data_IF_647931301604
#
_entry.id   IF_647931301604
#
_cell.length_a   1.000
_cell.length_b   1.000
_cell.length_c   1.000
_cell.angle_alpha   90.00
_cell.angle_beta   90.00
_cell.angle_gamma   90.00
#
_symmetry.space_group_name_H-M   'P 1'
#
loop_
_entity.id
_entity.type
_entity.pdbx_description
1 polymer ?
#
# COMPACT_ATOMS: atom_id res chain seq x y z
N UNK A 1 19.38 30.15 -1.61
CA UNK A 1 19.05 29.43 -3.31
C UNK A 1 18.44 28.10 -2.76
N UNK A 2 18.69 27.02 -1.86
CA UNK A 2 18.19 25.62 -1.74
C UNK A 2 16.39 25.87 -1.61
N UNK A 3 15.91 26.48 -0.56
CA UNK A 3 14.70 26.58 -0.79
C UNK A 3 13.61 27.04 -2.58
N UNK A 4 14.30 27.79 -3.27
CA UNK A 4 13.89 27.84 -4.57
C UNK A 4 13.85 27.16 -5.41
N UNK A 5 14.60 26.44 -4.85
CA UNK A 5 14.91 25.19 -5.77
C UNK A 5 14.19 23.77 -5.55
N UNK A 6 13.71 24.14 -4.48
CA UNK A 6 12.66 22.77 -3.80
C UNK A 6 11.52 23.59 -4.26
N UNK A 7 11.22 24.91 -4.01
CA UNK A 7 10.10 25.22 -4.18
C UNK A 7 9.47 25.00 -5.94
N UNK A 8 10.45 24.92 -6.72
CA UNK A 8 10.79 25.16 -8.03
C UNK A 8 9.95 23.35 -8.30
N UNK A 9 10.72 22.84 -7.87
CA UNK A 9 10.90 21.28 -8.03
C UNK A 9 9.44 20.61 -7.73
N UNK A 10 8.72 20.90 -6.71
CA UNK A 10 7.69 20.73 -6.21
C UNK A 10 6.16 21.69 -7.42
N UNK A 11 6.59 22.73 -7.51
CA UNK A 11 5.57 23.08 -8.82
C UNK A 11 5.50 22.34 -9.94
N UNK A 12 7.04 21.87 -10.45
CA UNK A 12 7.21 21.46 -11.49
C UNK A 12 6.39 20.22 -11.47
N UNK A 13 6.71 19.04 -10.22
CA UNK A 13 5.88 17.97 -9.91
C UNK A 13 4.42 17.91 -10.05
N UNK A 14 3.80 19.20 -9.27
CA UNK A 14 2.37 19.46 -9.17
C UNK A 14 1.86 19.50 -10.41
N UNK A 15 2.35 20.17 -11.31
CA UNK A 15 1.69 20.64 -12.55
C UNK A 15 1.93 19.28 -13.69
N UNK A 16 2.93 18.20 -13.55
CA UNK A 16 3.55 17.22 -14.29
C UNK A 16 2.13 16.52 -13.77
N UNK A 17 1.98 16.11 -12.26
CA UNK A 17 1.03 15.17 -12.00
C UNK A 17 -0.32 15.66 -12.30
N UNK A 18 -1.01 17.02 -12.10
CA UNK A 18 -2.34 16.94 -13.05
C UNK A 18 -2.62 17.06 -14.73
N UNK A 19 -1.43 17.85 -14.82
CA UNK A 19 -1.32 17.48 -16.46
C UNK A 19 -1.21 16.15 -17.34
N UNK A 20 -0.49 15.02 -16.43
CA UNK A 20 -0.46 13.45 -16.69
C UNK A 20 -1.37 12.45 -16.63
N UNK A 21 -2.63 13.39 -15.09
CA UNK A 21 -3.64 12.83 -15.09
C UNK A 21 -4.97 13.18 -16.16
N UNK A 22 -5.05 14.48 -16.37
CA UNK A 22 -5.87 15.20 -17.27
C UNK A 22 -5.90 14.93 -18.73
N UNK A 23 -4.41 14.85 -19.41
CA UNK A 23 -4.10 14.66 -20.29
C UNK A 23 -3.70 13.45 -21.18
N UNK A 24 -3.08 12.37 -19.80
CA UNK A 24 -2.27 11.30 -20.21
C UNK A 24 -0.53 11.36 -20.08
N UNK A 25 -0.03 10.71 -20.27
CA UNK A 25 1.71 10.61 -19.94
C UNK A 25 1.91 11.00 -21.61
N UNK A 26 1.64 10.33 -22.51
CA UNK A 26 1.82 10.82 -23.88
C UNK A 26 1.92 11.98 -24.18
N UNK A 27 0.63 12.79 -24.29
CA UNK A 27 0.62 13.61 -24.68
C UNK A 27 1.25 15.23 -23.89
N UNK A 28 1.70 14.81 -22.59
CA UNK A 28 2.13 15.76 -21.72
C UNK A 28 3.84 15.94 -22.28
N UNK A 29 4.48 17.33 -22.06
CA UNK A 29 5.98 17.42 -22.35
C UNK A 29 6.45 18.15 -21.48
N UNK A 30 7.53 18.06 -21.17
CA UNK A 30 8.30 18.84 -20.78
C UNK A 30 8.14 20.40 -20.32
N UNK A 31 7.94 20.72 -21.54
CA UNK A 31 7.64 22.10 -22.52
C UNK A 31 6.11 23.29 -21.95
N UNK A 32 5.22 21.95 -21.88
CA UNK A 32 3.93 22.23 -21.30
C UNK A 32 4.08 22.48 -19.67
N UNK A 33 4.64 21.14 -19.13
CA UNK A 33 5.18 21.08 -17.45
C UNK A 33 5.14 22.38 -17.39
N UNK A 34 6.57 22.61 -17.52
CA UNK A 34 7.22 24.09 -17.46
C UNK A 34 6.34 25.40 -16.84
N UNK A 35 5.19 25.17 -18.46
CA UNK A 35 4.62 26.62 -18.91
C UNK A 35 3.44 26.30 -17.81
N UNK A 36 2.94 25.11 -17.09
CA UNK A 36 1.75 24.92 -16.42
C UNK A 36 2.57 24.98 -15.15
N UNK A 37 3.25 25.27 -14.76
CA UNK A 37 4.56 25.56 -13.17
C UNK A 37 4.44 26.74 -13.41
N UNK A 38 4.26 27.87 -14.22
CA UNK A 38 4.80 29.15 -14.42
C UNK A 38 6.26 29.51 -14.18
N UNK A 39 7.28 28.11 -14.85
CA UNK A 39 8.10 28.60 -14.98
C UNK A 39 9.31 28.52 -15.93
N UNK A 40 10.50 28.69 -16.64
CA UNK A 40 11.24 28.79 -17.95
C UNK A 40 11.66 27.20 -17.97
N UNK A 41 11.82 26.99 -19.57
CA UNK A 41 11.91 25.34 -19.80
C UNK A 41 12.89 25.12 -18.83
N UNK A 42 14.15 26.36 -19.21
CA UNK A 42 15.42 25.83 -18.40
C UNK A 42 15.54 25.20 -16.64
N UNK A 43 14.53 25.95 -15.99
CA UNK A 43 14.34 25.33 -14.57
C UNK A 43 14.48 24.17 -14.84
N UNK A 44 12.85 23.33 -15.99
CA UNK A 44 12.48 22.01 -15.78
C UNK A 44 14.04 20.96 -16.26
N UNK A 45 15.04 21.68 -16.88
CA UNK A 45 15.73 20.80 -16.90
C UNK A 45 16.77 20.52 -16.27
N UNK A 46 17.13 21.62 -15.34
CA UNK A 46 17.62 21.81 -14.11
C UNK A 46 17.42 21.04 -13.23
N UNK A 47 16.47 20.78 -13.04
CA UNK A 47 15.64 19.65 -11.84
C UNK A 47 14.96 18.08 -12.16
N UNK A 48 14.87 17.94 -13.64
CA UNK A 48 14.59 16.54 -14.05
C UNK A 48 15.46 16.41 -15.66
N UNK A 49 16.16 15.19 -15.68
CA UNK A 49 16.51 15.51 -16.66
C UNK A 49 15.59 15.33 -18.33
N UNK A 50 14.56 14.81 -17.97
CA UNK A 50 13.39 14.35 -18.75
C UNK A 50 11.60 14.28 -18.35
N UNK A 51 10.95 13.94 -18.93
CA UNK A 51 9.53 13.63 -18.46
C UNK A 51 9.19 12.76 -17.68
N UNK A 52 10.06 11.49 -17.90
CA UNK A 52 10.42 9.93 -17.05
C UNK A 52 10.95 10.22 -15.94
N UNK A 53 12.12 11.18 -15.74
CA UNK A 53 12.70 11.53 -14.40
C UNK A 53 11.10 12.80 -13.43
N UNK A 54 10.68 13.46 -14.09
CA UNK A 54 9.71 13.85 -13.20
C UNK A 54 8.47 12.79 -12.77
N UNK A 55 8.34 11.86 -13.76
CA UNK A 55 7.09 10.79 -13.31
C UNK A 55 7.39 10.08 -12.19
N UNK A 56 8.65 9.30 -12.01
CA UNK A 56 9.58 8.46 -11.24
C UNK A 56 9.18 9.56 -10.09
N UNK A 57 10.24 10.86 -9.75
CA UNK A 57 10.06 11.46 -8.65
C UNK A 57 8.29 11.90 -8.11
N UNK A 58 7.75 12.18 -9.19
CA UNK A 58 6.22 12.17 -8.46
C UNK A 58 5.82 10.85 -7.99
N UNK A 59 6.23 9.83 -8.56
CA UNK A 59 5.20 8.35 -8.07
C UNK A 59 6.01 7.87 -6.96
N UNK A 60 7.60 8.17 -6.64
CA UNK A 60 8.25 8.10 -5.21
C UNK A 60 8.01 8.86 -4.42
N UNK A 61 7.65 10.10 -4.72
CA UNK A 61 6.89 11.26 -3.30
C UNK A 61 5.69 10.46 -3.03
N UNK A 62 4.88 10.25 -4.31
CA UNK A 62 3.17 9.83 -3.56
C UNK A 62 3.58 8.42 -2.57
N UNK A 63 4.38 7.09 -3.31
CA UNK A 63 4.93 6.11 -2.57
C UNK A 63 5.64 6.20 -1.35
N UNK A 64 6.50 7.20 -1.30
CA UNK A 64 6.92 7.26 0.00
C UNK A 64 6.11 7.67 1.22
N UNK A 65 4.81 8.59 0.67
CA UNK A 65 3.83 9.08 1.77
C UNK A 65 3.20 7.75 1.94
N UNK A 66 2.39 7.09 1.26
CA UNK A 66 2.35 5.74 1.38
C UNK A 66 2.48 4.45 2.46
N UNK A 67 4.07 4.69 2.43
CA UNK A 67 4.89 3.65 3.19
C UNK A 67 5.42 4.36 4.15
N UNK A 68 5.63 5.38 4.39
CA UNK A 68 5.17 6.06 5.57
C UNK A 68 4.22 6.24 6.78
N UNK A 69 3.45 6.95 5.97
CA UNK A 69 2.14 6.01 7.00
C UNK A 69 1.74 4.65 7.12
N UNK A 70 2.04 3.55 6.05
CA UNK A 70 1.76 2.77 6.59
C UNK A 70 2.68 1.90 7.65
N UNK A 71 4.20 2.32 7.59
CA UNK A 71 5.41 1.79 8.73
C UNK A 71 4.70 2.40 9.97
N UNK A 72 3.99 3.65 10.24
CA UNK A 72 3.56 4.45 11.51
C UNK A 72 2.48 3.52 12.18
N UNK A 73 1.83 3.35 11.21
CA UNK A 73 0.83 2.04 11.93
C UNK A 73 1.21 0.34 11.99
N UNK A 74 2.31 0.12 11.01
CA UNK A 74 2.83 -0.97 11.18
C UNK A 74 3.61 -1.64 12.35
N UNK A 75 4.61 -0.30 12.49
CA UNK A 75 5.16 -0.08 14.02
C UNK A 75 4.08 -0.01 15.39
N UNK A 76 2.91 0.25 15.25
CA UNK A 76 2.00 -0.02 16.48
C UNK A 76 2.21 -1.55 16.46
N UNK A 77 1.49 -1.64 17.84
CA UNK A 77 1.85 -3.16 18.61
C UNK A 77 0.79 -3.86 17.94
N UNK A 78 -0.56 -3.31 16.94
CA UNK A 78 -1.03 -4.39 17.02
C UNK A 78 -1.72 -5.29 16.35
N UNK A 79 -0.87 -5.59 14.77
CA UNK A 79 -0.70 -6.96 14.21
C UNK A 79 0.38 -7.84 14.96
N UNK A 80 1.05 -7.36 15.70
CA UNK A 80 1.95 -8.13 16.28
C UNK A 80 0.94 -9.53 17.87
N UNK A 81 0.05 -8.18 17.99
CA UNK A 81 -0.64 -9.27 19.23
C UNK A 81 -1.81 -9.93 18.60
N UNK A 82 -2.38 -10.38 17.18
CA UNK A 82 -3.22 -10.81 17.01
C UNK A 82 -5.15 -10.48 17.67
N UNK A 83 -5.93 -11.46 16.99
CA UNK A 83 -7.22 -10.98 17.78
C UNK A 83 -7.70 -9.88 17.19
N UNK A 84 -8.77 -9.53 18.09
CA UNK A 84 -9.54 -8.37 17.29
C UNK A 84 -9.07 -7.26 16.57
N UNK A 85 -7.95 -6.29 17.62
CA UNK A 85 -6.94 -5.58 17.44
C UNK A 85 -6.30 -6.13 16.02
N UNK A 86 -5.89 -7.13 15.56
CA UNK A 86 -4.96 -7.38 14.22
C UNK A 86 -6.30 -7.08 13.27
N UNK A 87 -7.62 -7.75 13.51
CA UNK A 87 -8.61 -7.73 12.16
C UNK A 87 -8.88 -5.73 11.80
N UNK A 88 -9.18 -5.06 12.77
CA UNK A 88 -9.91 -3.66 12.68
C UNK A 88 -8.38 -3.03 12.57
N UNK A 89 -7.03 -3.35 12.99
CA UNK A 89 -5.87 -3.04 12.33
C UNK A 89 -5.58 -3.01 10.58
N UNK A 90 -5.99 -4.16 10.23
CA UNK A 90 -5.92 -4.73 9.08
C UNK A 90 -6.94 -4.14 7.75
N UNK A 91 -8.16 -3.90 8.36
CA UNK A 91 -9.12 -2.71 7.69
C UNK A 91 -9.25 -1.19 7.40
N UNK A 92 -8.28 -1.13 8.77
CA UNK A 92 -7.85 0.38 8.38
C UNK A 92 -6.59 0.74 7.50
N UNK A 93 -6.05 -0.08 7.31
CA UNK A 93 -4.73 -0.30 6.56
C UNK A 93 -5.15 -0.47 5.17
N UNK A 94 -6.06 -1.36 5.36
CA UNK A 94 -6.98 -1.78 3.78
C UNK A 94 -7.86 -0.21 3.19
N UNK A 95 -8.42 0.27 4.14
CA UNK A 95 -9.13 1.57 3.88
C UNK A 95 -8.63 2.79 3.46
N UNK A 96 -7.04 2.49 4.19
CA UNK A 96 -5.68 3.80 3.79
C UNK A 96 -5.13 3.69 2.47
N UNK A 97 -5.10 2.23 2.42
CA UNK A 97 -4.35 1.89 1.16
C UNK A 97 -5.58 2.60 -0.19
N UNK A 98 -7.14 2.50 0.16
CA UNK A 98 -8.03 3.11 -0.90
C UNK A 98 -7.67 4.35 -0.77
N UNK A 99 -7.90 5.32 0.20
CA UNK A 99 -7.75 6.91 0.43
C UNK A 99 -6.62 7.87 -0.28
N UNK A 100 -5.03 6.74 0.21
CA UNK A 100 -4.18 7.10 -1.18
C UNK A 100 -4.25 7.28 -2.47
N UNK A 101 -5.22 5.93 -3.11
CA UNK A 101 -5.57 5.82 -4.14
C UNK A 101 -6.45 6.31 -5.01
N UNK A 102 -7.39 7.28 -4.18
CA UNK A 102 -8.11 8.28 -4.40
C UNK A 102 -7.79 9.63 -4.78
N UNK A 103 -6.32 10.07 -4.26
CA UNK A 103 -5.79 11.27 -4.35
C UNK A 103 -5.69 11.37 -5.95
N UNK A 104 -4.94 10.67 -6.92
CA UNK A 104 -5.59 10.82 -8.42
C UNK A 104 -5.20 9.84 -8.88
N UNK A 105 -6.86 9.58 -9.32
CA UNK A 105 -7.04 7.80 -9.89
C UNK A 105 -6.81 7.83 -11.15
N UNK A 106 -6.80 8.85 -11.87
CA UNK A 106 -6.29 9.10 -13.05
C UNK A 106 -4.71 8.94 -13.52
N UNK A 107 -3.76 9.34 -12.54
CA UNK A 107 -2.33 9.29 -12.32
C UNK A 107 -2.14 7.82 -12.20
N UNK A 108 -3.12 7.26 -11.27
CA UNK A 108 -3.25 5.61 -11.38
C UNK A 108 -3.17 4.73 -12.21
N UNK A 109 -4.36 5.07 -12.92
CA UNK A 109 -4.35 4.52 -14.11
C UNK A 109 -3.42 4.74 -15.14
N UNK A 110 -2.75 6.01 -15.59
CA UNK A 110 -1.74 6.04 -16.20
C UNK A 110 -0.37 5.20 -15.80
N UNK A 111 -0.09 4.68 -14.11
CA UNK A 111 0.74 4.02 -13.87
C UNK A 111 0.72 2.83 -14.14
N UNK A 112 -0.52 2.12 -13.95
CA UNK A 112 -0.71 0.89 -13.98
C UNK A 112 -0.52 0.15 -15.01
N UNK A 113 -0.94 1.32 -16.60
CA UNK A 113 -0.77 1.31 -17.93
C UNK A 113 0.61 1.16 -18.46
N UNK A 114 1.28 1.83 -17.62
CA UNK A 114 3.20 1.90 -17.67
C UNK A 114 4.00 0.87 -17.12
N UNK A 115 3.04 0.47 -15.98
CA UNK A 115 3.83 -0.82 -15.43
C UNK A 115 3.94 -2.23 -16.73
N UNK A 116 3.18 -1.75 -17.45
CA UNK A 116 3.06 -3.35 -18.43
C UNK A 116 3.95 -2.93 -19.98
N UNK A 117 4.07 -1.33 -19.91
CA UNK A 117 4.62 -0.71 -21.55
C UNK A 117 6.01 0.06 -21.21
N UNK A 118 6.19 0.24 -20.01
CA UNK A 118 7.58 0.26 -19.76
C UNK A 118 8.40 -0.15 -18.64
N UNK A 119 9.61 -0.71 -19.18
CA UNK A 119 10.62 -1.27 -18.45
C UNK A 119 11.18 -0.37 -17.15
N UNK A 120 11.24 0.54 -17.55
CA UNK A 120 12.19 1.21 -16.32
C UNK A 120 11.10 1.55 -15.29
N UNK A 121 9.97 1.79 -15.96
CA UNK A 121 8.75 1.90 -14.85
C UNK A 121 8.58 1.10 -13.72
N UNK A 122 8.19 0.00 -14.67
CA UNK A 122 8.17 -1.59 -14.28
C UNK A 122 9.04 -2.01 -13.35
N UNK A 123 10.43 -1.58 -13.46
CA UNK A 123 11.44 -1.67 -12.29
C UNK A 123 11.53 -0.97 -11.24
N UNK A 124 11.05 0.22 -11.34
CA UNK A 124 10.72 1.25 -10.06
C UNK A 124 9.42 0.78 -8.83
N UNK A 125 8.49 0.77 -9.85
CA UNK A 125 6.73 -0.02 -9.09
C UNK A 125 7.43 -1.45 -8.65
N UNK A 126 8.23 -1.97 -9.50
CA UNK A 126 8.95 -3.31 -8.23
C UNK A 126 9.36 -3.20 -7.11
N UNK A 127 10.52 -2.03 -7.55
CA UNK A 127 11.47 -2.38 -6.07
C UNK A 127 10.32 -1.52 -4.97
N UNK A 128 9.91 -0.49 -5.32
CA UNK A 128 9.07 0.03 -4.62
C UNK A 128 8.34 -1.20 -3.44
N UNK A 129 7.80 -1.83 -4.44
CA UNK A 129 6.65 -2.93 -3.81
C UNK A 129 7.63 -3.94 -3.15
N UNK A 130 8.51 -4.43 -3.59
CA UNK A 130 9.63 -5.11 -2.68
C UNK A 130 9.89 -4.34 -1.42
N UNK A 131 9.84 -3.21 -0.85
CA UNK A 131 10.06 -2.37 0.30
C UNK A 131 8.93 -2.50 0.89
N UNK A 132 7.85 -2.95 0.35
CA UNK A 132 6.71 -2.88 1.37
C UNK A 132 6.16 -4.15 1.78
N UNK A 133 6.58 -5.23 0.78
CA UNK A 133 6.70 -6.42 0.82
C UNK A 133 7.31 -6.80 2.77
N UNK A 134 9.04 -6.47 2.09
CA UNK A 134 10.37 -6.31 3.09
C UNK A 134 9.68 -5.88 4.44
N UNK A 135 9.09 -4.63 4.79
CA UNK A 135 8.32 -3.73 5.69
C UNK A 135 7.31 -5.21 6.49
N UNK A 136 6.43 -4.98 5.82
CA UNK A 136 5.15 -6.12 6.23
C UNK A 136 6.23 -7.52 6.88
N UNK A 137 6.69 -8.05 5.79
CA UNK A 137 7.37 -9.56 6.46
C UNK A 137 8.13 -9.18 7.73
N UNK A 138 9.18 -8.00 8.32
CA UNK A 138 9.91 -7.55 9.26
C UNK A 138 8.31 -7.52 10.11
N UNK A 139 7.28 -6.85 10.09
CA UNK A 139 6.40 -6.36 11.08
C UNK A 139 5.75 -8.10 11.81
N UNK A 140 5.18 -8.44 10.40
CA UNK A 140 4.87 -10.08 10.88
C UNK A 140 5.79 -10.96 11.69
N UNK A 141 7.19 -10.60 11.27
CA UNK A 141 8.05 -11.60 12.03
C UNK A 141 8.30 -10.96 13.83
N UNK A 142 7.84 -9.86 14.33
CA UNK A 142 7.52 -9.37 15.32
C UNK A 142 5.97 -10.06 16.32
N UNK A 143 5.26 -10.67 15.28
CA UNK A 143 4.20 -10.93 16.12
C UNK A 143 4.55 -12.30 17.16
N UNK A 144 3.46 -11.77 18.34
CA UNK A 144 3.61 -13.10 19.10
C UNK A 144 3.41 -14.24 18.93
N UNK A 145 4.27 -15.08 19.75
CA UNK A 145 4.51 -16.86 19.17
C UNK A 145 3.18 -17.11 19.31
N UNK A 146 2.44 -17.90 18.11
CA UNK A 146 1.41 -18.43 17.35
C UNK A 146 0.49 -17.74 17.38
N UNK A 147 0.72 -16.69 16.88
CA UNK A 147 -0.51 -15.97 16.42
C UNK A 147 -0.94 -16.13 15.27
N UNK A 148 0.37 -16.13 14.23
CA UNK A 148 0.41 -16.71 13.14
C UNK A 148 -0.24 -17.94 12.10
N UNK A 149 -1.20 -18.16 11.48
CA UNK A 149 -1.04 -19.25 11.18
C UNK A 149 0.22 -19.84 9.85
N UNK A 150 0.62 -18.80 9.13
CA UNK A 150 1.34 -18.94 8.02
C UNK A 150 2.86 -18.91 8.54
N UNK A 151 3.45 -19.93 8.12
CA UNK A 151 4.95 -20.49 8.24
C UNK A 151 6.03 -19.61 7.22
N UNK A 152 5.87 -18.98 6.12
CA UNK A 152 6.31 -18.51 4.97
C UNK A 152 5.93 -16.94 5.29
N UNK A 153 6.32 -16.20 5.72
CA UNK A 153 6.24 -14.73 6.20
C UNK A 153 6.30 -13.93 4.61
N UNK A 154 7.61 -14.49 3.93
CA UNK A 154 7.66 -13.50 3.15
C UNK A 154 6.83 -13.87 1.95
N UNK A 155 6.46 -15.18 1.50
CA UNK A 155 5.21 -15.28 0.71
C UNK A 155 3.96 -15.29 1.20
N UNK A 156 3.73 -15.15 2.78
CA UNK A 156 2.48 -14.29 2.81
C UNK A 156 1.98 -12.75 3.06
N UNK A 157 3.50 -12.09 2.90
CA UNK A 157 3.29 -10.76 3.20
C UNK A 157 3.28 -10.08 1.34
N UNK A 158 3.89 -11.14 0.36
CA UNK A 158 3.59 -10.93 -0.90
C UNK A 158 2.39 -11.17 -1.53
N UNK A 159 1.78 -12.15 -0.79
CA UNK A 159 -0.05 -12.42 -1.26
C UNK A 159 -0.77 -11.09 -0.66
N UNK A 160 -0.20 -10.91 0.71
CA UNK A 160 -1.35 -10.00 1.28
C UNK A 160 -1.06 -8.67 0.26
N UNK A 161 -0.11 -7.86 0.11
CA UNK A 161 0.23 -7.09 -0.73
C UNK A 161 -0.40 -7.52 -2.10
N UNK A 162 -0.21 -8.20 -2.87
CA UNK A 162 -0.93 -8.56 -4.42
C UNK A 162 -2.41 -7.96 -3.83
N UNK A 163 -3.15 -8.66 -3.03
CA UNK A 163 -4.44 -8.67 -2.72
C UNK A 163 -4.89 -7.42 -2.50
N UNK A 164 -4.06 -6.65 -1.77
CA UNK A 164 -4.67 -5.49 -1.98
C UNK A 164 -4.26 -4.59 -2.71
N UNK A 165 -3.24 -4.45 -3.51
CA UNK A 165 -3.50 -4.06 -4.66
C UNK A 165 -4.82 -4.43 -5.65
N UNK A 166 -4.63 -5.40 -5.78
CA UNK A 166 -5.53 -6.31 -6.76
C UNK A 166 -7.10 -5.37 -6.69
N UNK A 167 -7.37 -5.47 -5.47
CA UNK A 167 -8.98 -5.55 -4.88
C UNK A 167 -8.97 -3.74 -4.75
N UNK A 168 -7.92 -3.03 -3.90
CA UNK A 168 -8.00 -1.93 -4.17
C UNK A 168 -7.76 -0.89 -5.97
N UNK A 169 -7.48 -1.14 -7.10
CA UNK A 169 -7.48 -1.07 -7.98
C UNK A 169 -8.59 -1.58 -8.69
N UNK A 170 -9.64 -2.55 -8.76
CA UNK A 170 -10.17 -3.19 -9.27
C UNK A 170 -11.38 -2.34 -8.88
N UNK A 171 -11.49 -1.49 -7.29
CA UNK A 171 -12.97 -0.73 -6.74
C UNK A 171 -12.87 0.38 -7.05
N UNK A 172 -11.34 1.03 -7.36
CA UNK A 172 -10.98 2.45 -8.53
C UNK A 172 -11.46 2.70 -9.45
N UNK A 173 -11.38 1.31 -10.56
CA UNK A 173 -11.92 1.40 -11.46
C UNK A 173 -13.54 1.19 -11.74
N UNK A 174 -13.81 0.52 -11.03
CA UNK A 174 -15.73 0.23 -11.17
C UNK A 174 -15.88 1.26 -10.46
N UNK A 175 -15.61 2.07 -9.63
CA UNK A 175 -16.24 3.43 -9.25
C UNK A 175 -17.18 2.81 -8.66
N UNK A 176 -17.62 2.06 -7.57
CA UNK A 176 -18.93 1.54 -7.23
C UNK A 176 -18.96 2.79 -5.42
N UNK A 177 -20.57 2.87 -5.30
CA UNK A 177 -21.20 3.44 -4.60
C UNK A 177 -20.56 3.27 -3.30
N UNK A 178 -20.58 4.11 -2.36
CA UNK A 178 -19.81 3.91 -1.04
C UNK A 178 -20.75 2.60 -0.17
N UNK A 179 -21.19 1.54 -0.65
CA UNK A 179 -21.95 0.77 0.21
C UNK A 179 -21.17 -0.33 -0.61
N UNK A 180 -20.94 -0.40 -1.54
CA UNK A 180 -20.42 -1.88 -2.13
C UNK A 180 -19.05 -1.50 -1.97
N UNK A 181 -18.25 -0.57 -1.98
CA UNK A 181 -16.82 -0.15 -1.69
C UNK A 181 -16.56 -0.58 -0.38
N UNK A 182 -17.26 0.30 0.78
CA UNK A 182 -17.06 -0.46 1.85
C UNK A 182 -17.49 -2.09 2.47
N UNK A 183 -18.06 -2.47 1.50
CA UNK A 183 -18.38 -4.22 1.77
C UNK A 183 -17.30 -5.14 0.92
N UNK A 184 -16.55 -4.59 -0.60
CA UNK A 184 -15.57 -4.83 -1.00
C UNK A 184 -13.97 -5.28 0.22
N UNK A 185 -14.22 -3.93 0.50
CA UNK A 185 -12.61 -3.22 1.74
C UNK A 185 -13.19 -4.26 2.99
N UNK A 186 -13.46 -4.32 3.57
CA UNK A 186 -14.36 -5.35 4.83
C UNK A 186 -14.04 -6.90 4.32
N UNK A 187 -14.39 -7.05 3.26
CA UNK A 187 -14.26 -8.68 2.75
C UNK A 187 -13.31 -8.87 2.39
N UNK A 188 -11.93 -8.12 2.10
CA UNK A 188 -10.78 -8.09 2.12
C UNK A 188 -9.87 -8.19 3.32
N UNK A 189 -10.34 -7.54 3.95
CA UNK A 189 -9.86 -7.38 5.28
C UNK A 189 -9.81 -8.74 5.95
N UNK A 190 -11.08 -9.16 5.86
CA UNK A 190 -11.63 -10.07 6.72
C UNK A 190 -10.55 -11.29 6.12
N UNK A 191 -10.39 -12.01 4.72
CA UNK A 191 -9.94 -12.28 4.08
C UNK A 191 -8.45 -12.57 4.52
N UNK A 192 -7.80 -11.22 4.76
CA UNK A 192 -6.25 -11.09 5.20
C UNK A 192 -6.38 -11.72 6.55
N UNK A 193 -6.93 -11.09 7.28
CA UNK A 193 -7.14 -11.82 8.95
C UNK A 193 -7.03 -13.17 8.99
N UNK A 194 -7.95 -13.84 8.10
CA UNK A 194 -7.58 -15.47 8.35
C UNK A 194 -7.45 -15.79 7.53
N UNK A 195 -6.23 -15.99 6.82
CA UNK A 195 -5.23 -15.99 6.09
C UNK A 195 -4.07 -15.80 7.28
N UNK A 196 -3.49 -14.63 7.76
CA UNK A 196 -2.33 -14.39 8.11
C UNK A 196 -2.52 -15.03 9.63
N UNK A 197 -3.97 -15.54 10.40
CA UNK A 197 -3.94 -15.42 11.95
C UNK A 197 -4.65 -16.73 11.64
N UNK A 198 -4.07 -17.35 13.35
CA UNK A 198 -5.08 -18.21 13.34
C UNK A 198 -6.22 -17.79 14.10
N UNK A 199 -7.22 -17.89 14.57
CA UNK A 199 -8.58 -17.63 15.21
C UNK A 199 -8.70 -18.33 16.31
N UNK A 200 -7.87 -19.09 16.79
CA UNK A 200 -8.30 -20.42 17.33
C UNK A 200 -8.71 -21.56 17.49
N UNK A 201 -8.29 -22.57 17.50
CA UNK A 201 -8.83 -23.88 17.85
C UNK A 201 -9.27 -24.01 19.11
N UNK A 202 -10.24 -23.94 19.61
CA UNK A 202 -10.83 -23.37 20.98
C UNK A 202 -9.73 -24.35 21.90
N UNK A 203 -9.39 -23.62 23.18
CA UNK A 203 -8.19 -24.38 23.83
C UNK A 203 -9.35 -25.84 24.10
N UNK A 204 -8.38 -26.70 24.30
CA UNK A 204 -8.97 -28.24 24.20
C UNK A 204 -9.21 -28.08 26.15
N UNK A 205 -10.10 -28.02 26.20
CA UNK A 205 -10.51 -28.12 27.95
C UNK A 205 -9.30 -29.46 28.14
N UNK A 206 -8.38 -29.06 28.91
CA UNK A 206 -7.95 -30.26 29.57
C UNK A 206 -9.03 -31.10 30.28
N UNK A 207 -9.46 -32.30 29.85
CA UNK A 207 -9.79 -33.32 30.64
C UNK A 207 -9.37 -33.50 31.97
N UNK A 208 -9.37 -32.96 33.22
CA UNK A 208 -9.38 -33.43 33.96
C UNK A 208 -9.37 -35.04 34.11
N UNK A 209 -8.71 -35.51 34.51
CA UNK A 209 -9.30 -36.63 35.04
C UNK A 209 -9.70 -37.08 35.91
N UNK A 210 -11.10 -36.93 36.19
CA UNK A 210 -11.75 -37.28 37.18
C UNK A 210 -11.61 -38.66 37.49
N UNK A 211 -10.96 -39.22 38.35
CA UNK A 211 -10.77 -40.96 38.33
C UNK A 211 -10.19 -40.48 39.96
N UNK A 212 -11.09 -40.69 41.25
CA UNK A 212 -11.75 -41.60 41.74
C UNK A 212 -13.01 -40.86 43.08
N UNK A 213 -13.74 -41.41 43.66
CA UNK A 213 -13.25 -42.67 44.45
C UNK A 213 -13.69 -44.00 44.59
N UNK A 214 -12.75 -44.57 45.08
CA UNK A 214 -13.45 -45.71 45.62
C UNK A 214 -12.75 -46.81 47.47
N UNK A 215 -13.41 -45.63 48.45
CA UNK A 215 -13.44 -46.41 49.70
C UNK A 215 -14.96 -47.03 49.66
N UNK A 216 -14.72 -48.60 49.34
CA UNK A 216 -15.86 -49.39 49.78
C UNK A 216 -15.64 -50.83 50.48
N UNK A 217 -15.27 -50.98 51.63
CA UNK A 217 -15.06 -52.06 51.72
C UNK A 217 -13.60 -53.02 52.40
#
# INVERSE_FOLDING_TARGET
>A
MQKRAEETRAKLMRAGAELIARDGYHNTSSKKIAREAGVAIGSFYNHFADKKALLVAIFSDHVGEVHQMVRERLEGEGLARGGVESRDLIADIVGQAMRLHHYAPAFHRQMSALRYTDDDISKLLADENERVIAQLTATLSTATPNALRVSDLGAAARVAVAAVEAVVHEILLDDPDETERQRRLAALAEMLHRYLYDEGKPAAHCRAADRTPSDAV
#
